data_IF_028220696640
#
_entry.id   IF_028220696640
#
_cell.length_a   1.000
_cell.length_b   1.000
_cell.length_c   1.000
_cell.angle_alpha   90.00
_cell.angle_beta   90.00
_cell.angle_gamma   90.00
#
_symmetry.space_group_name_H-M   'P 1'
#
loop_
_entity.id
_entity.type
_entity.pdbx_description
1 polymer ?
#
# COMPACT_ATOMS: atom_id res chain seq x y z
N UNK A 1 -8.28 14.66 -4.78
CA UNK A 1 -7.40 13.17 -5.47
C UNK A 1 -7.17 12.33 -4.33
N UNK A 2 -7.77 10.66 -4.82
CA UNK A 2 -7.75 10.01 -3.70
C UNK A 2 -7.07 8.99 -4.01
N UNK A 3 -6.49 8.06 -3.52
CA UNK A 3 -4.73 7.44 -3.72
C UNK A 3 -5.24 5.97 -3.26
N UNK A 4 -4.98 5.23 -4.92
CA UNK A 4 -5.06 3.42 -4.38
C UNK A 4 -4.10 2.61 -4.75
N UNK A 5 -3.70 2.22 -3.52
CA UNK A 5 -2.35 1.28 -3.40
C UNK A 5 -2.70 -0.53 -4.18
N UNK A 6 -2.34 -1.43 -4.36
CA UNK A 6 -2.11 -3.00 -4.50
C UNK A 6 -0.82 -3.49 -3.90
N UNK A 7 -1.07 -4.12 -3.12
CA UNK A 7 0.40 -4.99 -2.35
C UNK A 7 0.01 -6.75 -3.67
N UNK A 8 0.59 -6.57 -4.69
CA UNK A 8 0.87 -7.61 -5.26
C UNK A 8 1.95 -8.63 -4.64
N UNK A 9 1.09 -9.33 -3.98
CA UNK A 9 1.72 -10.73 -3.53
C UNK A 9 1.36 -12.21 -3.51
N UNK A 10 1.74 -13.31 -3.69
CA UNK A 10 0.91 -14.60 -3.96
C UNK A 10 0.44 -14.84 -2.44
N UNK A 11 -1.15 -15.59 -2.40
CA UNK A 11 -1.42 -15.89 -1.12
C UNK A 11 -0.89 -16.44 -0.12
N UNK A 12 0.10 -16.45 -0.57
CA UNK A 12 0.69 -17.45 0.28
C UNK A 12 2.39 -16.87 0.88
N UNK A 13 2.53 -15.27 0.74
CA UNK A 13 3.76 -14.99 1.14
C UNK A 13 3.63 -15.14 2.64
N UNK A 14 2.98 -14.82 3.52
CA UNK A 14 3.13 -14.89 4.71
C UNK A 14 4.04 -16.19 5.18
N UNK A 15 3.57 -17.40 4.46
CA UNK A 15 4.39 -18.60 4.71
C UNK A 15 6.31 -18.50 4.45
N UNK A 16 7.02 -19.54 5.26
CA UNK A 16 7.94 -19.32 4.68
C UNK A 16 8.89 -19.41 3.36
N UNK A 17 9.39 -18.51 2.76
CA UNK A 17 9.65 -18.94 1.42
C UNK A 17 10.01 -20.03 0.58
N UNK A 18 10.79 -20.86 1.45
CA UNK A 18 10.82 -22.51 1.55
C UNK A 18 9.57 -23.08 1.03
N UNK A 19 8.82 -22.92 0.86
CA UNK A 19 7.42 -23.14 1.08
C UNK A 19 6.75 -22.58 0.17
N UNK A 20 6.91 -21.80 -1.02
CA UNK A 20 6.26 -20.94 -1.87
C UNK A 20 5.96 -22.13 -2.97
N UNK A 21 7.46 -22.06 -3.52
CA UNK A 21 7.37 -23.40 -5.03
C UNK A 21 6.15 -24.56 -4.43
N UNK A 22 6.21 -25.10 -3.80
CA UNK A 22 4.97 -26.04 -3.79
C UNK A 22 3.41 -25.43 -3.68
N UNK A 23 3.40 -24.07 -3.60
CA UNK A 23 1.88 -23.39 -3.92
C UNK A 23 1.71 -23.06 -5.22
N UNK A 24 0.12 -23.47 -5.48
CA UNK A 24 -0.36 -23.16 -6.58
C UNK A 24 0.07 -21.32 -6.98
N UNK A 25 0.44 -20.64 -7.69
CA UNK A 25 0.00 -19.70 -8.06
C UNK A 25 -1.16 -18.68 -8.18
N UNK A 26 -1.44 -18.05 -8.06
CA UNK A 26 -2.74 -16.91 -8.69
C UNK A 26 -2.58 -15.59 -8.55
N UNK A 27 -1.63 -15.23 -8.67
CA UNK A 27 -1.12 -14.22 -8.62
C UNK A 27 -1.53 -13.08 -10.18
N UNK A 28 -1.07 -13.20 -11.13
CA UNK A 28 -1.28 -13.25 -12.45
C UNK A 28 -3.35 -13.40 -12.81
N UNK A 29 -3.37 -13.68 -12.51
CA UNK A 29 -4.99 -13.95 -12.35
C UNK A 29 -5.64 -12.65 -11.68
N UNK A 30 -5.15 -13.08 -10.73
CA UNK A 30 -6.11 -12.40 -9.58
C UNK A 30 -5.65 -10.60 -9.88
N UNK A 31 -4.50 -10.44 -10.17
CA UNK A 31 -4.11 -9.16 -10.87
C UNK A 31 -4.78 -8.65 -12.21
N UNK A 32 -5.00 -9.36 -12.97
CA UNK A 32 -5.45 -9.48 -14.32
C UNK A 32 -6.87 -8.89 -13.97
N UNK A 33 -7.55 -9.16 -13.09
CA UNK A 33 -8.92 -8.68 -12.42
C UNK A 33 -9.03 -7.53 -12.14
N UNK A 34 -8.15 -6.93 -11.17
CA UNK A 34 -8.07 -5.58 -10.95
C UNK A 34 -7.72 -4.74 -12.06
N UNK A 35 -6.89 -4.95 -13.14
CA UNK A 35 -6.39 -4.19 -14.19
C UNK A 35 -7.93 -4.17 -14.91
N UNK A 36 -8.60 -5.01 -15.36
CA UNK A 36 -9.48 -4.78 -16.11
C UNK A 36 -11.14 -4.48 -15.03
N UNK A 37 -10.90 -4.07 -13.68
CA UNK A 37 -11.92 -3.36 -12.97
C UNK A 37 -11.38 -1.86 -12.93
N UNK A 38 -10.06 -1.33 -12.84
CA UNK A 38 -9.50 -0.32 -12.85
C UNK A 38 -9.77 0.25 -14.29
N UNK A 39 -9.58 -0.62 -15.18
CA UNK A 39 -9.66 -0.04 -16.77
C UNK A 39 -11.19 0.69 -17.32
N UNK A 40 -12.01 -0.04 -16.54
CA UNK A 40 -13.63 0.12 -16.58
C UNK A 40 -14.03 1.50 -15.83
N UNK A 41 -13.60 1.67 -14.73
CA UNK A 41 -14.01 3.05 -13.99
C UNK A 41 -12.79 4.14 -14.34
N UNK A 42 -11.67 4.34 -15.44
CA UNK A 42 -10.77 5.37 -15.67
C UNK A 42 -9.99 5.70 -14.00
N UNK A 43 -9.08 4.30 -13.36
CA UNK A 43 -9.10 4.59 -11.82
C UNK A 43 -7.60 4.21 -12.02
N UNK A 44 -6.55 5.02 -11.91
CA UNK A 44 -5.45 4.31 -11.61
C UNK A 44 -4.58 3.89 -10.11
N UNK A 45 -3.75 3.02 -10.15
CA UNK A 45 -3.23 2.80 -8.91
C UNK A 45 -1.63 2.82 -8.69
N UNK A 46 -1.35 2.78 -7.22
CA UNK A 46 0.47 2.20 -7.27
C UNK A 46 0.67 0.76 -6.85
N UNK A 47 1.20 -0.17 -7.47
CA UNK A 47 1.44 -1.53 -7.35
C UNK A 47 2.96 -1.28 -6.56
N UNK A 48 2.87 -1.84 -5.50
CA UNK A 48 3.67 -2.38 -4.68
C UNK A 48 3.98 -3.88 -4.94
N UNK A 49 4.86 -4.20 -5.76
CA UNK A 49 5.05 -5.67 -6.15
C UNK A 49 6.30 -6.44 -5.30
N UNK A 50 6.01 -7.61 -4.66
CA UNK A 50 7.20 -8.29 -4.39
C UNK A 50 7.77 -8.98 -5.14
N UNK A 51 9.45 -8.77 -5.18
CA UNK A 51 10.54 -9.51 -5.77
C UNK A 51 9.91 -10.76 -6.55
N UNK A 52 9.13 -11.57 -5.92
CA UNK A 52 9.37 -12.92 -6.46
C UNK A 52 8.23 -12.99 -7.35
N UNK A 53 6.87 -11.99 -7.35
CA UNK A 53 6.55 -11.66 -8.62
C UNK A 53 7.15 -11.47 -9.65
N UNK A 54 8.09 -9.68 -9.13
CA UNK A 54 8.20 -9.37 -10.63
C UNK A 54 9.20 -10.64 -11.25
N UNK A 55 10.25 -11.18 -10.90
CA UNK A 55 11.05 -12.20 -10.70
C UNK A 55 10.22 -13.51 -11.75
N UNK A 56 9.12 -13.80 -11.76
CA UNK A 56 8.71 -15.22 -11.78
C UNK A 56 7.83 -14.50 -13.18
N UNK A 57 6.95 -13.17 -12.94
CA UNK A 57 6.49 -12.72 -14.28
C UNK A 57 6.42 -11.13 -14.47
N UNK A 58 7.67 -11.43 -15.28
CA UNK A 58 7.93 -9.64 -15.76
C UNK A 58 6.79 -9.42 -16.42
N UNK A 59 6.19 -10.16 -17.75
CA UNK A 59 5.22 -9.47 -18.94
C UNK A 59 3.63 -8.83 -18.09
N UNK A 60 3.70 -9.58 -16.11
CA UNK A 60 2.93 -8.90 -15.51
C UNK A 60 3.51 -7.23 -14.72
N UNK A 61 4.54 -7.63 -15.00
CA UNK A 61 4.77 -6.21 -14.55
C UNK A 61 4.76 -5.08 -15.89
N UNK A 62 5.19 -5.47 -17.39
CA UNK A 62 4.77 -4.68 -18.34
C UNK A 62 3.16 -4.54 -18.31
N UNK A 63 2.32 -5.08 -18.27
CA UNK A 63 0.88 -5.09 -18.18
C UNK A 63 0.13 -3.66 -17.21
N UNK A 64 1.11 -3.88 -16.15
CA UNK A 64 0.77 -3.08 -15.20
C UNK A 64 1.46 -1.65 -15.40
N UNK A 65 2.69 -1.84 -15.68
CA UNK A 65 2.95 0.03 -16.57
C UNK A 65 2.49 0.56 -17.48
N UNK A 66 2.24 -0.62 -18.82
CA UNK A 66 1.57 -0.21 -20.04
C UNK A 66 -0.14 0.28 -19.43
N UNK A 67 -0.89 0.07 -18.82
CA UNK A 67 -1.85 0.07 -18.34
C UNK A 67 -2.11 2.07 -17.53
N UNK A 68 -0.51 2.23 -17.34
CA UNK A 68 -0.48 3.55 -16.62
C UNK A 68 -0.61 3.51 -15.19
N UNK A 69 0.04 2.35 -14.80
CA UNK A 69 -0.17 2.46 -13.18
C UNK A 69 1.65 2.57 -12.57
N UNK A 70 1.19 2.98 -11.50
CA UNK A 70 2.82 3.32 -10.76
C UNK A 70 3.15 2.02 -10.28
N UNK A 71 4.82 1.92 -10.25
CA UNK A 71 4.99 0.36 -9.63
C UNK A 71 6.08 1.17 -8.54
N UNK A 72 5.66 0.24 -7.36
CA UNK A 72 6.76 0.49 -6.47
C UNK A 72 6.83 -0.99 -5.19
N UNK A 73 8.32 -1.16 -4.88
CA UNK A 73 8.58 -1.92 -4.44
C UNK A 73 7.39 -2.76 -2.82
N UNK A 74 7.93 -3.78 -2.96
CA UNK A 74 6.89 -4.55 -1.49
C UNK A 74 8.39 -5.33 -0.94
N UNK A 75 9.41 -4.99 -1.15
CA UNK A 75 10.73 -6.19 -0.44
C UNK A 75 10.66 -7.19 -1.39
N UNK A 76 11.38 -8.21 -0.73
CA UNK A 76 12.01 -9.14 -1.16
C UNK A 76 11.04 -10.85 -0.38
N UNK A 77 11.40 -10.91 0.86
CA UNK A 77 11.16 -12.01 1.41
C UNK A 77 9.75 -11.97 2.07
N UNK A 78 9.22 -10.59 2.24
CA UNK A 78 7.70 -10.38 2.92
C UNK A 78 7.84 -10.92 4.38
N UNK A 79 9.08 -10.71 5.14
CA UNK A 79 9.63 -10.47 6.49
C UNK A 79 8.58 -9.60 7.10
N UNK A 80 8.70 -9.58 8.32
CA UNK A 80 8.80 -7.70 9.06
C UNK A 80 9.97 -7.19 9.50
N UNK A 81 9.83 -5.93 9.21
CA UNK A 81 11.12 -5.30 9.31
C UNK A 81 11.90 -5.58 10.84
N UNK A 82 11.10 -5.69 11.68
CA UNK A 82 11.94 -6.29 13.45
C UNK A 82 12.42 -7.62 13.11
N UNK A 83 12.25 -8.40 11.46
CA UNK A 83 13.34 -9.41 11.72
C UNK A 83 14.09 -9.42 10.87
N UNK A 84 14.60 -8.02 10.23
CA UNK A 84 15.84 -7.66 9.55
C UNK A 84 16.63 -6.70 10.31
N UNK A 85 17.84 -6.50 10.03
CA UNK A 85 18.63 -5.45 10.15
C UNK A 85 18.86 -4.28 9.01
N UNK A 86 19.78 -3.19 9.28
CA UNK A 86 19.70 -2.38 8.32
C UNK A 86 20.25 -2.76 6.86
N UNK A 87 21.28 -3.31 7.17
CA UNK A 87 22.35 -4.41 5.97
C UNK A 87 21.20 -5.09 5.32
N UNK A 88 20.18 -6.21 5.44
CA UNK A 88 19.70 -7.11 5.24
C UNK A 88 17.86 -6.52 4.80
N UNK A 89 17.53 -5.16 5.22
CA UNK A 89 16.93 -4.17 4.38
C UNK A 89 17.62 -3.60 3.14
N UNK A 90 18.46 -3.34 3.34
CA UNK A 90 19.16 -2.74 2.06
C UNK A 90 19.73 -3.86 0.68
N UNK A 91 20.06 -5.69 1.17
CA UNK A 91 20.08 -5.87 0.30
C UNK A 91 18.75 -6.73 -0.31
N UNK A 92 17.46 -6.64 0.48
CA UNK A 92 15.92 -6.93 0.24
C UNK A 92 15.77 -5.61 -0.98
N UNK A 93 15.78 -4.61 -0.82
CA UNK A 93 15.71 -3.32 -1.47
C UNK A 93 16.71 -3.71 -2.53
N UNK A 94 17.56 -4.30 -2.81
CA UNK A 94 18.60 -3.48 -4.29
C UNK A 94 18.11 -5.39 -4.94
N UNK A 95 17.90 -6.45 -4.31
CA UNK A 95 17.20 -7.12 -4.98
C UNK A 95 15.62 -6.63 -5.91
N UNK A 96 14.84 -6.38 -4.95
CA UNK A 96 13.41 -6.06 -5.42
C UNK A 96 13.75 -4.94 -6.48
N UNK A 97 14.03 -3.96 -6.11
CA UNK A 97 14.23 -2.85 -7.45
C UNK A 97 15.48 -3.22 -8.38
N UNK A 98 15.89 -4.51 -8.61
CA UNK A 98 17.10 -5.30 -9.64
C UNK A 98 15.49 -5.77 -10.85
N UNK A 99 15.29 -6.72 -9.40
CA UNK A 99 14.11 -7.61 -10.26
C UNK A 99 12.97 -7.07 -11.19
N UNK A 100 12.58 -5.78 -10.34
CA UNK A 100 11.55 -4.42 -11.35
C UNK A 100 12.32 -4.25 -12.09
N UNK A 101 13.54 -3.31 -12.15
CA UNK A 101 14.30 -3.01 -13.25
C UNK A 101 14.41 -3.97 -14.56
N UNK A 102 14.78 -5.28 -14.44
CA UNK A 102 14.73 -6.48 -15.58
C UNK A 102 13.80 -6.52 -15.86
N UNK A 103 12.50 -6.18 -15.13
CA UNK A 103 11.16 -6.45 -16.16
C UNK A 103 10.43 -4.99 -16.68
N UNK A 104 11.53 -3.94 -16.48
CA UNK A 104 11.04 -2.94 -17.50
C UNK A 104 10.38 -1.53 -16.78
N UNK A 105 11.02 -2.06 -15.73
CA UNK A 105 10.45 -0.54 -14.62
C UNK A 105 11.35 0.62 -14.65
N UNK A 106 11.46 1.39 -15.13
CA UNK A 106 12.67 2.87 -14.85
C UNK A 106 12.99 3.26 -13.83
N UNK A 107 12.07 3.46 -12.84
CA UNK A 107 12.15 4.12 -11.55
C UNK A 107 11.47 3.53 -10.72
N UNK A 108 12.01 3.28 -9.33
CA UNK A 108 10.78 3.19 -8.12
C UNK A 108 10.94 3.98 -7.10
N UNK A 109 9.74 4.74 -7.26
CA UNK A 109 9.67 5.97 -5.87
C UNK A 109 9.24 5.58 -4.73
N UNK A 110 8.35 4.64 -4.61
CA UNK A 110 7.85 4.13 -3.64
C UNK A 110 8.29 2.68 -2.59
N UNK A 111 8.03 2.90 -1.39
CA UNK A 111 7.90 1.69 -1.18
C UNK A 111 6.67 0.95 -0.08
N UNK A 112 6.54 -0.29 0.28
CA UNK A 112 5.86 -0.67 1.02
C UNK A 112 6.21 -1.48 2.15
N UNK A 113 6.50 -1.68 3.21
CA UNK A 113 7.10 -2.75 4.24
C UNK A 113 5.74 -3.77 4.46
N UNK A 114 6.28 -5.17 4.13
CA UNK A 114 5.61 -5.88 4.32
C UNK A 114 4.68 -6.18 5.62
N UNK A 115 3.33 -6.38 5.49
CA UNK A 115 2.66 -6.26 7.02
C UNK A 115 2.33 -4.86 7.67
N UNK A 116 2.43 -3.90 7.00
CA UNK A 116 2.41 -2.38 7.60
C UNK A 116 3.71 -2.43 8.91
N UNK A 117 4.59 -2.79 8.83
CA UNK A 117 5.48 -3.58 10.01
C UNK A 117 6.87 -1.87 10.71
N UNK A 118 6.81 -1.53 9.76
CA UNK A 118 6.64 -0.11 9.85
C UNK A 118 6.62 0.61 11.27
N UNK A 119 7.30 0.85 12.26
CA UNK A 119 7.18 1.08 13.58
C UNK A 119 8.47 1.98 14.60
N UNK A 120 8.32 2.39 15.91
CA UNK A 120 8.81 3.00 16.16
C UNK A 120 10.02 2.40 16.72
N UNK A 121 10.08 1.16 16.63
CA UNK A 121 11.46 -0.02 16.96
C UNK A 121 11.86 -0.21 15.87
N UNK A 122 11.41 -0.21 14.02
CA UNK A 122 11.71 -0.25 13.02
C UNK A 122 12.11 0.86 12.35
N UNK A 123 12.09 2.38 13.40
CA UNK A 123 12.56 3.35 12.88
C UNK A 123 13.67 3.67 11.89
N UNK A 124 14.54 3.30 11.60
CA UNK A 124 15.75 2.84 11.34
C UNK A 124 15.60 2.51 9.74
N UNK A 125 14.55 2.12 9.44
CA UNK A 125 14.08 1.93 7.67
C UNK A 125 13.92 2.55 6.99
N UNK A 126 13.67 4.10 7.81
CA UNK A 126 13.53 5.21 6.77
C UNK A 126 14.71 5.67 6.41
N UNK A 127 16.05 5.39 7.24
CA UNK A 127 17.36 6.16 6.69
C UNK A 127 17.86 5.30 5.47
N UNK A 128 17.64 3.77 5.65
CA UNK A 128 18.04 2.92 4.20
C UNK A 128 17.02 3.38 3.40
N UNK A 129 15.54 4.10 3.12
CA UNK A 129 14.91 4.20 2.15
C UNK A 129 15.49 5.32 2.04
N UNK A 130 15.62 6.69 2.22
CA UNK A 130 16.29 7.74 1.57
C UNK A 130 17.47 7.42 1.05
N UNK A 131 18.74 6.27 1.92
CA UNK A 131 19.98 5.88 1.10
C UNK A 131 19.91 5.72 -0.58
N UNK A 132 18.28 4.68 -0.23
CA UNK A 132 18.62 3.73 -1.60
C UNK A 132 17.54 4.76 -2.24
N UNK A 133 17.09 6.15 -2.17
CA UNK A 133 16.50 7.02 -3.01
C UNK A 133 15.11 7.09 -3.35
N UNK A 134 14.59 6.43 -2.37
CA UNK A 134 12.96 6.42 -1.96
C UNK A 134 12.42 7.78 -1.81
N UNK A 135 11.38 8.33 -2.74
CA UNK A 135 10.98 9.69 -2.60
C UNK A 135 9.64 9.11 -1.08
N UNK A 136 8.83 8.16 -1.09
CA UNK A 136 7.80 8.00 -0.64
C UNK A 136 8.27 6.48 0.41
N UNK A 137 7.24 6.21 1.73
CA UNK A 137 6.59 4.89 2.67
C UNK A 137 5.25 5.03 2.35
N UNK A 138 4.72 3.96 2.16
CA UNK A 138 3.25 3.77 2.69
C UNK A 138 3.02 2.79 3.42
N UNK A 139 4.06 2.63 4.71
CA UNK A 139 3.43 1.96 5.70
C UNK A 139 3.28 1.60 6.63
N UNK A 140 2.93 3.16 7.16
CA UNK A 140 2.20 3.64 8.57
C UNK A 140 0.62 3.37 8.51
N UNK A 141 0.25 2.70 9.48
CA UNK A 141 -1.04 2.57 9.38
C UNK A 141 -1.73 3.14 10.50
N UNK A 142 -2.67 4.49 11.02
CA UNK A 142 -2.86 5.03 11.91
C UNK A 142 -3.93 4.49 13.00
N UNK A 143 -3.45 3.14 12.67
CA UNK A 143 -4.68 2.48 14.32
C UNK A 143 -3.85 1.85 14.84
N UNK A 144 -4.68 1.00 16.25
CA UNK A 144 -4.09 0.31 17.39
C UNK A 144 -4.82 -1.02 16.95
N UNK A 145 -4.07 -1.84 16.22
CA UNK A 145 -4.40 -3.85 16.03
C UNK A 145 -3.66 -4.47 17.03
N UNK A 146 -4.01 -5.58 16.78
CA UNK A 146 -2.95 -6.76 17.63
C UNK A 146 -1.26 -7.25 16.76
N UNK A 147 -1.40 -6.60 15.93
CA UNK A 147 -0.66 -7.10 14.49
C UNK A 147 0.44 -5.88 13.84
N UNK A 148 -0.23 -4.82 13.95
CA UNK A 148 0.40 -3.51 13.33
C UNK A 148 -0.19 -2.22 13.59
N UNK A 149 0.10 -1.26 13.09
CA UNK A 149 -0.45 0.28 13.44
C UNK A 149 0.77 0.95 14.24
N UNK A 150 0.55 2.44 14.38
CA UNK A 150 0.95 3.25 14.97
C UNK A 150 -0.29 4.20 15.16
N UNK A 151 -1.04 4.16 16.04
CA UNK A 151 -2.20 5.22 16.33
C UNK A 151 -2.13 6.20 16.67
N UNK A 152 -0.77 6.97 17.04
CA UNK A 152 -0.32 8.02 17.23
C UNK A 152 0.29 8.93 16.04
N UNK A 153 0.31 8.21 15.09
CA UNK A 153 0.84 8.36 13.28
C UNK A 153 0.32 9.74 13.23
N UNK A 154 0.31 10.63 12.36
CA UNK A 154 -0.19 11.43 11.35
C UNK A 154 -1.33 10.83 10.53
N UNK A 155 -2.26 11.36 10.56
CA UNK A 155 -3.61 10.74 9.51
C UNK A 155 -3.49 10.77 7.71
N UNK A 156 -2.41 12.21 7.59
CA UNK A 156 -2.87 12.98 6.39
C UNK A 156 -1.80 12.57 5.85
N UNK A 157 -0.98 12.81 4.67
CA UNK A 157 -0.07 12.60 3.68
C UNK A 157 1.18 13.60 4.51
N UNK A 158 2.48 13.24 5.18
CA UNK A 158 3.74 14.03 5.58
C UNK A 158 4.84 13.71 5.97
N UNK A 159 5.93 14.28 5.77
CA UNK A 159 7.31 13.68 5.67
C UNK A 159 7.86 13.35 7.02
N UNK A 160 8.54 12.44 7.10
CA UNK A 160 9.21 12.23 8.48
C UNK A 160 11.10 11.59 8.50
N UNK A 161 11.21 11.53 9.49
CA UNK A 161 12.98 11.04 9.18
C UNK A 161 12.40 9.82 10.68
N UNK A 162 14.05 9.20 10.57
CA UNK A 162 14.08 7.90 11.98
C UNK A 162 13.96 8.14 13.11
N UNK A 163 13.86 9.48 13.61
CA UNK A 163 14.28 9.88 14.93
C UNK A 163 12.73 10.28 15.48
N UNK A 164 11.67 10.23 15.05
CA UNK A 164 10.23 10.35 15.09
C UNK A 164 9.76 10.04 14.24
N UNK A 165 8.87 8.91 13.70
CA UNK A 165 7.85 8.66 12.91
C UNK A 165 6.50 9.04 12.88
N UNK A 166 6.70 9.95 14.06
CA UNK A 166 4.55 10.33 14.62
C UNK A 166 4.79 12.31 14.53
N UNK A 167 6.05 12.57 14.09
CA UNK A 167 6.19 14.03 13.96
C UNK A 167 6.25 14.61 12.74
N UNK A 168 5.31 15.30 11.89
CA UNK A 168 5.97 15.79 10.57
C UNK A 168 6.77 16.49 10.65
N UNK A 169 7.75 16.55 9.36
CA UNK A 169 8.49 17.07 9.34
C UNK A 169 8.77 17.94 8.16
N UNK A 170 9.67 19.33 7.74
CA UNK A 170 9.67 20.15 6.69
C UNK A 170 10.43 19.54 5.34
N UNK A 171 11.07 18.48 5.79
CA UNK A 171 12.47 17.87 5.07
C UNK A 171 12.00 16.16 5.27
N UNK A 172 12.72 15.29 4.49
CA UNK A 172 12.48 13.90 4.70
C UNK A 172 11.55 13.26 3.80
N UNK A 173 11.47 12.11 3.97
CA UNK A 173 10.95 10.80 3.29
C UNK A 173 8.89 11.09 3.15
N UNK A 174 8.71 10.82 2.31
CA UNK A 174 6.94 11.03 2.46
C UNK A 174 6.22 9.82 3.13
N UNK A 175 5.74 10.05 4.03
CA UNK A 175 4.68 8.85 4.68
C UNK A 175 3.63 9.15 3.73
N UNK A 176 2.75 8.41 3.15
CA UNK A 176 1.60 8.22 2.76
C UNK A 176 0.56 6.96 3.52
N UNK A 177 0.14 7.30 4.70
CA UNK A 177 -0.37 6.94 6.02
C UNK A 177 -1.90 6.32 5.46
N UNK A 178 -2.28 5.15 5.59
CA UNK A 178 -3.44 4.54 5.11
C UNK A 178 -4.70 5.15 5.58
N UNK A 179 -5.79 5.11 5.15
CA UNK A 179 -6.93 5.64 5.91
C UNK A 179 -7.92 5.14 6.79
N UNK A 180 -8.11 6.46 7.56
CA UNK A 180 -8.70 5.43 9.08
C UNK A 180 -10.02 6.77 9.26
N UNK A 181 -11.18 6.29 10.05
CA UNK A 181 -12.08 6.76 10.09
C UNK A 181 -12.24 7.04 11.96
N UNK A 182 -11.75 8.50 12.25
CA UNK A 182 -12.13 9.15 13.55
C UNK A 182 -13.97 9.13 13.84
N UNK A 183 -14.01 8.38 14.60
CA UNK A 183 -16.05 8.41 15.18
C UNK A 183 -15.95 9.71 15.82
N UNK A 184 -16.79 10.45 15.71
CA UNK A 184 -16.84 11.79 16.56
C UNK A 184 -17.36 11.59 17.75
N UNK A 185 -17.17 12.65 18.69
CA UNK A 185 -17.06 12.11 20.03
C UNK A 185 -16.69 10.64 20.96
N UNK A 186 -16.21 10.31 20.26
CA UNK A 186 -15.39 8.93 20.84
C UNK A 186 -13.85 8.75 20.10
N UNK A 187 -12.97 8.46 21.12
CA UNK A 187 -12.08 8.31 21.01
C UNK A 187 -11.20 7.20 20.30
N UNK A 188 -12.06 6.88 19.30
CA UNK A 188 -11.56 5.47 18.26
C UNK A 188 -11.35 6.03 16.96
N UNK A 189 -10.25 5.38 16.67
CA UNK A 189 -9.74 5.69 15.41
C UNK A 189 -10.10 4.00 14.70
N UNK A 190 -11.66 4.10 13.44
CA UNK A 190 -11.45 2.63 12.99
C UNK A 190 -10.53 2.52 11.26
N UNK A 191 -9.52 1.37 11.44
CA UNK A 191 -9.72 1.42 10.28
C UNK A 191 -10.52 1.02 8.73
N UNK A 192 -9.82 1.76 7.70
CA UNK A 192 -10.97 1.67 6.66
C UNK A 192 -10.52 1.81 5.19
N UNK A 193 -9.60 1.51 5.07
CA UNK A 193 -8.93 1.95 3.82
C UNK A 193 -8.77 0.41 3.12
N UNK A 194 -9.36 -0.45 3.60
CA UNK A 194 -9.30 -1.87 2.43
C UNK A 194 -8.70 -3.01 3.23
N UNK A 195 -8.63 -3.90 2.23
CA UNK A 195 -7.83 -5.26 2.80
C UNK A 195 -8.93 -5.80 3.28
N UNK A 196 -8.67 -6.14 4.29
CA UNK A 196 -9.38 -7.19 5.78
C UNK A 196 -10.45 -6.45 5.81
N UNK A 197 -10.50 -5.02 5.87
CA UNK A 197 -11.88 -4.33 6.62
C UNK A 197 -12.26 -3.75 5.16
N UNK A 198 -12.22 -3.60 4.32
CA UNK A 198 -13.74 -3.34 3.54
C UNK A 198 -14.01 -4.92 3.20
N UNK A 199 -13.41 -5.89 3.44
CA UNK A 199 -14.22 -7.12 3.61
C UNK A 199 -14.97 -7.69 4.53
N UNK A 200 -14.63 -7.18 6.07
CA UNK A 200 -15.21 -7.34 6.96
C UNK A 200 -16.58 -6.36 7.25
N UNK A 201 -16.25 -4.93 7.15
CA UNK A 201 -17.22 -3.74 7.35
C UNK A 201 -18.22 -3.53 6.61
N UNK A 202 -19.80 -3.50 6.93
CA UNK A 202 -20.62 -2.82 5.78
C UNK A 202 -20.14 -1.59 4.81
N UNK A 203 -19.94 -1.98 3.26
CA UNK A 203 -20.03 -0.74 2.57
C UNK A 203 -20.49 0.38 2.48
N UNK A 204 -21.46 0.89 3.36
CA UNK A 204 -22.17 1.74 3.18
C UNK A 204 -21.29 2.40 4.89
N UNK A 205 -20.64 2.05 5.36
CA UNK A 205 -19.77 2.28 6.13
C UNK A 205 -18.14 3.09 5.96
N UNK A 206 -18.08 2.01 4.96
CA UNK A 206 -16.46 2.26 4.27
C UNK A 206 -16.70 3.55 3.12
N UNK A 207 -17.60 3.98 2.72
CA UNK A 207 -18.39 4.67 1.66
C UNK A 207 -18.49 5.61 2.81
N UNK A 208 -19.19 6.11 3.77
CA UNK A 208 -19.26 7.23 4.22
C UNK A 208 -18.13 7.66 5.53
N UNK A 209 -17.29 7.04 5.94
CA UNK A 209 -15.98 7.20 6.37
C UNK A 209 -14.93 7.73 5.26
N UNK A 210 -14.96 7.40 4.01
CA UNK A 210 -14.15 7.80 3.09
C UNK A 210 -14.70 9.23 2.57
N UNK A 211 -15.73 9.25 2.46
CA UNK A 211 -16.86 10.76 2.36
C UNK A 211 -16.16 11.69 2.72
N UNK A 212 -16.17 11.58 4.33
CA UNK A 212 -15.79 12.40 5.18
C UNK A 212 -14.56 13.01 5.19
N UNK A 213 -13.95 11.87 5.12
CA UNK A 213 -12.30 12.52 4.94
C UNK A 213 -12.34 13.51 3.92
N UNK A 214 -12.53 12.95 2.45
CA UNK A 214 -12.56 14.13 1.81
C UNK A 214 -13.26 15.11 1.64
N UNK A 215 -14.82 15.04 1.99
CA UNK A 215 -15.18 16.58 2.36
C UNK A 215 -14.12 17.16 3.36
N UNK A 216 -13.33 16.88 3.87
CA UNK A 216 -12.55 17.26 5.24
C UNK A 216 -10.93 18.28 4.21
N UNK A 217 -11.18 18.09 3.04
CA UNK A 217 -10.21 17.90 2.15
C UNK A 217 -8.81 17.23 2.02
N UNK A 218 -9.12 15.82 2.78
CA UNK A 218 -7.99 14.65 2.61
C UNK A 218 -8.28 13.65 1.67
N UNK A 219 -7.22 12.97 1.42
CA UNK A 219 -7.34 11.79 0.29
C UNK A 219 -7.77 10.94 0.97
N UNK A 220 -8.66 9.90 0.83
CA UNK A 220 -8.77 8.65 0.66
C UNK A 220 -8.00 7.84 0.04
N UNK A 221 -6.76 7.02 1.35
CA UNK A 221 -5.80 6.12 0.36
C UNK A 221 -6.43 5.06 1.16
N UNK A 222 -6.38 4.05 -0.13
CA UNK A 222 -7.07 2.86 0.17
C UNK A 222 -6.02 1.79 -0.56
N UNK A 223 -6.17 0.64 0.31
CA UNK A 223 -5.28 -0.67 -0.45
C UNK A 223 -5.97 -2.12 -0.53
N UNK A 224 -5.02 -3.11 -1.44
CA UNK A 224 -6.16 -4.27 -1.55
C UNK A 224 -5.32 -4.84 -1.98
N UNK A 225 -4.88 -6.73 -1.50
CA UNK A 225 -4.36 -7.06 -2.26
C UNK A 225 -5.02 -8.10 -3.11
N UNK A 226 -4.31 -8.54 -4.84
CA UNK A 226 -5.23 -9.16 -5.49
C UNK A 226 -5.82 -10.83 -4.99
N UNK A 227 -5.49 -11.21 -4.39
CA UNK A 227 -5.56 -12.54 -3.55
C UNK A 227 -7.21 -12.70 -2.32
N UNK A 228 -7.45 -11.25 -2.23
CA UNK A 228 -8.46 -10.90 -1.85
C UNK A 228 -9.77 -10.78 -2.63
N UNK A 229 -9.65 -10.83 -3.52
CA UNK A 229 -10.61 -10.78 -4.40
C UNK A 229 -10.94 -12.30 -5.09
N UNK A 230 -10.24 -13.17 -4.50
CA UNK A 230 -10.14 -14.59 -5.22
C UNK A 230 -11.01 -15.74 -3.91
N UNK A 231 -12.34 -16.24 -4.26
CA UNK A 231 -12.86 -16.81 -2.98
C UNK A 231 -12.53 -18.33 -3.32
N UNK A 232 -11.22 -18.50 -4.15
CA UNK A 232 -10.76 -19.73 -4.27
C UNK A 232 -9.70 -20.10 -3.97
N UNK A 233 -8.97 -19.26 -3.48
CA UNK A 233 -7.44 -19.46 -2.67
C UNK A 233 -7.30 -20.75 -1.73
N UNK A 234 -6.53 -21.64 -1.55
CA UNK A 234 -6.81 -22.92 -1.54
C UNK A 234 -6.77 -22.61 0.46
N UNK A 235 -7.85 -23.10 1.54
CA UNK A 235 -7.36 -23.41 2.46
C UNK A 235 -6.47 -24.06 3.26
N UNK A 236 -5.48 -23.85 4.18
CA UNK A 236 -4.50 -24.28 5.10
C UNK A 236 -4.82 -23.88 6.31
N UNK A 237 -3.92 -24.68 7.15
CA UNK A 237 -4.18 -24.63 8.44
C UNK A 237 -3.47 -23.84 9.09
N UNK A 238 -2.38 -23.46 8.56
CA UNK A 238 -1.03 -22.07 8.73
C UNK A 238 -2.19 -20.67 9.18
N UNK A 239 -3.08 -20.39 8.27
CA UNK A 239 -4.10 -19.25 7.87
C UNK A 239 -5.03 -19.01 9.08
N UNK A 240 -5.12 -17.85 9.93
CA UNK A 240 -6.36 -18.18 10.52
C UNK A 240 -7.49 -17.65 9.45
N UNK A 241 -8.76 -17.42 10.35
CA UNK A 241 -10.25 -17.51 9.92
C UNK A 241 -10.08 -16.13 9.02
N UNK A 242 -9.95 -15.01 9.46
CA UNK A 242 -9.79 -13.94 8.94
C UNK A 242 -9.39 -13.49 7.54
N UNK A 243 -7.79 -14.30 7.32
CA UNK A 243 -7.76 -14.94 5.79
C UNK A 243 -9.04 -15.22 4.74
N UNK A 244 -9.75 -15.85 5.28
CA UNK A 244 -11.14 -16.52 4.73
C UNK A 244 -12.36 -15.46 4.23
N UNK A 245 -12.02 -14.62 5.36
CA UNK A 245 -13.93 -14.25 5.58
C UNK A 245 -14.25 -13.40 4.62
N UNK A 246 -15.28 -13.57 4.28
CA UNK A 246 -16.15 -12.76 3.28
C UNK A 246 -15.03 -12.24 1.87
N UNK A 247 -14.42 -13.60 1.22
CA UNK A 247 -13.92 -13.64 -0.23
C UNK A 247 -15.06 -12.86 -1.17
N UNK A 248 -15.61 -14.03 -0.96
CA UNK A 248 -16.46 -14.14 -1.87
C UNK A 248 -17.23 -12.64 -2.80
N UNK A 249 -17.74 -11.91 -1.32
CA UNK A 249 -18.42 -10.61 -1.38
C UNK A 249 -16.92 -9.35 -1.97
N UNK A 250 -15.80 -10.13 -1.85
CA UNK A 250 -14.35 -8.61 -1.59
C UNK A 250 -14.63 -7.79 -3.18
N UNK A 251 -14.61 -8.69 -4.10
CA UNK A 251 -14.65 -8.23 -5.55
C UNK A 251 -16.37 -7.06 -5.88
N UNK A 252 -17.24 -7.41 -5.28
CA UNK A 252 -18.03 -6.46 -5.58
C UNK A 252 -17.94 -5.23 -4.61
N UNK A 253 -17.18 -5.22 -3.81
CA UNK A 253 -17.38 -4.04 -2.66
C UNK A 253 -16.04 -3.15 -3.26
N UNK A 254 -15.06 -4.05 -3.80
CA UNK A 254 -14.35 -3.30 -4.57
C UNK A 254 -14.71 -2.44 -5.78
N UNK A 255 -15.45 -3.23 -6.51
CA UNK A 255 -16.02 -2.40 -7.99
C UNK A 255 -16.40 -1.48 -7.50
N UNK A 256 -17.30 -1.95 -6.50
CA UNK A 256 -18.23 -0.22 -6.06
C UNK A 256 -17.54 1.11 -5.16
N UNK A 257 -16.40 0.59 -4.27
CA UNK A 257 -15.30 1.36 -4.32
C UNK A 257 -14.75 2.43 -5.71
N UNK A 258 -13.99 1.81 -6.52
CA UNK A 258 -14.03 1.99 -8.22
C UNK A 258 -15.15 2.66 -8.18
N UNK A 259 -16.34 2.69 -8.40
CA UNK A 259 -17.64 3.17 -9.18
C UNK A 259 -17.73 4.55 -8.58
N UNK A 260 -17.32 4.73 -6.63
CA UNK A 260 -17.96 5.79 -6.28
C UNK A 260 -16.90 7.12 -5.42
N UNK A 261 -15.50 6.33 -6.03
CA UNK A 261 -14.60 7.36 -6.20
C UNK A 261 -13.39 7.31 -6.94
N UNK A 262 -12.97 8.61 -7.39
CA UNK A 262 -11.82 8.66 -8.23
C UNK A 262 -10.23 8.38 -7.76
N UNK A 263 -9.65 7.72 -7.91
CA UNK A 263 -8.53 7.50 -7.82
C UNK A 263 -7.02 7.74 -8.67
N UNK A 264 -6.07 7.78 -7.95
CA UNK A 264 -4.92 8.13 -8.94
C UNK A 264 -3.81 7.25 -8.30
N UNK A 265 -2.55 7.30 -8.30
CA UNK A 265 -1.06 6.97 -8.03
C UNK A 265 -0.66 7.81 -6.87
N UNK A 266 0.27 7.24 -6.15
CA UNK A 266 0.61 7.80 -5.12
C UNK A 266 1.22 9.32 -5.63
N UNK A 267 2.59 8.72 -6.38
CA UNK A 267 3.64 9.47 -7.27
C UNK A 267 2.81 10.86 -7.51
N UNK A 268 1.65 10.76 -8.52
CA UNK A 268 0.90 12.00 -9.13
C UNK A 268 0.03 12.74 -7.86
N UNK A 269 -0.17 11.92 -6.41
CA UNK A 269 -1.02 12.68 -6.06
C UNK A 269 0.58 13.65 -5.01
N UNK A 270 1.28 12.90 -4.93
CA UNK A 270 2.50 13.66 -4.19
C UNK A 270 2.78 15.21 -5.04
N UNK A 271 2.79 14.67 -6.56
CA UNK A 271 3.31 15.68 -7.60
C UNK A 271 2.02 17.16 -7.18
N UNK A 272 0.84 16.61 -7.17
CA UNK A 272 0.27 17.29 -6.85
C UNK A 272 0.07 18.36 -5.64
N UNK A 273 0.43 17.62 -4.25
CA UNK A 273 0.48 18.16 -3.50
C UNK A 273 1.85 19.55 -3.06
N UNK A 274 2.80 18.83 -3.80
CA UNK A 274 4.05 19.52 -3.93
C UNK A 274 4.33 21.22 -4.85
N UNK A 275 3.53 20.84 -6.08
CA UNK A 275 3.60 21.16 -6.86
C UNK A 275 1.95 23.16 -6.21
N UNK A 276 1.27 22.53 -5.53
CA UNK A 276 0.28 23.32 -4.85
C UNK A 276 1.42 24.33 -3.86
N UNK A 277 2.04 23.40 -2.97
CA UNK A 277 3.30 24.38 -1.71
C UNK A 277 3.90 24.86 -2.90
N UNK A 278 4.48 24.82 -3.60
CA UNK A 278 5.64 25.75 -4.38
C UNK A 278 4.71 27.21 -4.75
N UNK A 279 3.20 26.84 -5.27
CA UNK A 279 2.54 27.83 -6.19
C UNK A 279 2.27 29.27 -4.84
N UNK A 280 1.72 28.75 -3.91
CA UNK A 280 1.50 29.32 -2.37
C UNK A 280 3.19 30.16 -2.12
N UNK A 281 3.96 29.31 -2.13
CA UNK A 281 5.00 30.12 -1.79
C UNK A 281 5.58 31.25 -2.55
N UNK A 282 5.24 31.23 -4.15
CA UNK A 282 5.60 31.90 -5.02
C UNK A 282 4.39 32.85 -4.84
N UNK A 283 3.61 32.89 -4.52
CA UNK A 283 2.85 34.23 -4.37
C UNK A 283 2.62 34.97 -3.16
N UNK A 284 2.92 34.13 -2.36
CA UNK A 284 3.71 35.25 -0.77
C UNK A 284 4.79 35.88 -1.23
N UNK A 285 5.42 35.56 -1.85
CA UNK A 285 6.86 36.21 -2.38
C UNK A 285 6.57 37.68 -3.49
N UNK A 286 5.38 37.36 -3.96
CA UNK A 286 5.11 38.69 -5.20
C UNK A 286 4.72 39.73 -4.62
#
# INVERSE_FOLDING_TARGET
MNVLQIDVEPWYCDLPMKRWDARTDRVVENVDKILAMLSRTDNEATFFVLEDVARNHPDLIGRIRDAGHEIGSHGYSHRFLSELSPSELGDEIDRSVAALRDAGVDGVEGFRAPKFSLDGSTAWAIDVLEDHGFRYDSSIFPVKTPLYGMPDAPREPYRIRSDDLTVPREDGLWEVPLSTYRIPGVDLNVPVAGGFYLRALPYRFVRHALERRVAAGHPAVCYIHPWELDPSIPRIDEYDWFYYHRLGGAARKFQRLLNDFDFTTTERYLDSIESRSERTTAELEA
#
